data_IF_258097663636
#
_entry.id   IF_258097663636
#
_cell.length_a   1.000
_cell.length_b   1.000
_cell.length_c   1.000
_cell.angle_alpha   90.00
_cell.angle_beta   90.00
_cell.angle_gamma   90.00
#
_symmetry.space_group_name_H-M   'P 1'
#
loop_
_entity.id
_entity.type
_entity.pdbx_description
1 polymer ?
#
# COMPACT_ATOMS: atom_id res chain seq x y z
N UNK A 1 -19.74 -34.91 -27.23
CA UNK A 1 -18.90 -34.90 -26.10
C UNK A 1 -18.10 -34.23 -25.51
N UNK A 2 -18.06 -32.81 -25.59
CA UNK A 2 -17.37 -31.68 -25.58
C UNK A 2 -17.47 -30.61 -24.74
N UNK A 3 -16.66 -30.78 -23.31
CA UNK A 3 -16.81 -30.02 -22.42
C UNK A 3 -15.73 -29.09 -23.24
N UNK A 4 -16.03 -27.80 -23.63
CA UNK A 4 -15.29 -26.62 -24.05
C UNK A 4 -14.39 -26.44 -22.08
N UNK A 5 -13.06 -26.57 -22.57
CA UNK A 5 -12.05 -26.20 -21.66
C UNK A 5 -11.97 -24.65 -21.56
N UNK A 6 -13.05 -24.17 -20.39
CA UNK A 6 -12.67 -22.73 -19.97
C UNK A 6 -11.36 -21.33 -20.58
N UNK A 7 -12.24 -21.32 -21.80
CA UNK A 7 -11.49 -21.13 -22.15
C UNK A 7 -11.64 -19.48 -21.90
N UNK A 8 -11.45 -18.79 -20.42
CA UNK A 8 -11.36 -17.29 -19.97
C UNK A 8 -9.93 -17.08 -20.06
N UNK A 9 -10.25 -15.41 -20.33
CA UNK A 9 -8.89 -14.66 -20.67
C UNK A 9 -8.00 -14.61 -19.67
N UNK A 10 -6.94 -15.17 -19.50
CA UNK A 10 -6.01 -15.16 -18.25
C UNK A 10 -4.82 -14.50 -18.87
N UNK A 11 -3.67 -13.75 -17.58
CA UNK A 11 -3.11 -13.34 -17.95
C UNK A 11 -1.58 -13.85 -16.49
N UNK A 12 -0.73 -13.92 -16.76
CA UNK A 12 0.27 -14.68 -15.95
C UNK A 12 1.04 -13.19 -15.44
N UNK A 13 0.57 -13.32 -13.78
CA UNK A 13 1.17 -12.39 -12.86
C UNK A 13 2.41 -12.44 -12.11
N UNK A 14 3.21 -11.88 -11.82
CA UNK A 14 4.93 -12.57 -11.46
C UNK A 14 4.50 -11.43 -10.17
N UNK A 15 4.93 -11.76 -9.13
CA UNK A 15 5.59 -11.19 -7.56
C UNK A 15 6.82 -11.66 -6.82
N UNK A 16 7.83 -10.86 -7.51
CA UNK A 16 9.49 -11.92 -6.71
C UNK A 16 9.54 -13.01 -7.84
N UNK A 17 9.72 -14.19 -6.95
CA UNK A 17 9.87 -15.51 -7.13
C UNK A 17 8.62 -16.17 -7.59
N UNK A 18 7.44 -15.71 -7.10
CA UNK A 18 5.87 -16.02 -7.35
C UNK A 18 5.42 -15.85 -8.75
N UNK A 19 4.63 -16.82 -9.20
CA UNK A 19 3.68 -16.14 -10.51
C UNK A 19 2.81 -17.43 -10.66
N UNK A 20 1.51 -16.42 -10.62
CA UNK A 20 0.09 -16.91 -11.00
C UNK A 20 -0.35 -16.52 -11.81
N UNK A 21 -1.79 -17.52 -12.33
CA UNK A 21 -2.39 -17.15 -13.82
C UNK A 21 -3.69 -16.61 -13.28
N UNK A 22 -4.14 -15.32 -13.73
CA UNK A 22 -4.84 -14.88 -12.97
C UNK A 22 -6.59 -14.64 -14.48
N UNK A 23 -7.60 -14.91 -14.04
CA UNK A 23 -8.94 -14.80 -15.00
C UNK A 23 -9.10 -13.56 -14.93
N UNK A 24 -9.37 -12.72 -16.26
CA UNK A 24 -9.63 -11.45 -16.19
C UNK A 24 -10.77 -11.30 -17.31
N UNK A 25 -11.72 -11.96 -16.77
CA UNK A 25 -13.30 -12.29 -17.79
C UNK A 25 -13.93 -11.56 -16.70
N UNK A 26 -13.71 -11.35 -15.41
CA UNK A 26 -14.53 -10.38 -14.26
C UNK A 26 -14.42 -8.91 -14.71
N UNK A 27 -15.21 -8.35 -13.37
CA UNK A 27 -15.10 -6.67 -13.38
C UNK A 27 -14.03 -6.48 -12.49
N UNK A 28 -13.36 -4.83 -12.80
CA UNK A 28 -12.01 -4.91 -12.39
C UNK A 28 -12.06 -5.16 -10.54
N UNK A 29 -13.28 -5.26 -10.11
CA UNK A 29 -12.93 -5.44 -8.64
C UNK A 29 -12.69 -7.01 -8.57
N UNK A 30 -13.73 -7.91 -9.29
CA UNK A 30 -12.70 -9.51 -8.78
C UNK A 30 -12.06 -9.80 -9.96
N UNK A 31 -11.41 -9.20 -10.63
CA UNK A 31 -10.31 -9.39 -10.94
C UNK A 31 -8.95 -8.68 -9.90
N UNK A 32 -9.39 -7.79 -9.48
CA UNK A 32 -8.25 -7.30 -8.02
C UNK A 32 -8.47 -8.39 -6.52
N UNK A 33 -9.85 -8.79 -6.45
CA UNK A 33 -9.97 -9.69 -5.35
C UNK A 33 -9.06 -10.81 -5.77
N UNK A 34 -9.24 -11.47 -6.95
CA UNK A 34 -8.44 -12.38 -7.73
C UNK A 34 -7.28 -12.56 -7.54
N UNK A 35 -6.45 -11.42 -7.33
CA UNK A 35 -5.61 -10.81 -7.35
C UNK A 35 -4.83 -10.51 -5.94
N UNK A 36 -5.37 -10.23 -5.20
CA UNK A 36 -5.15 -10.02 -3.79
C UNK A 36 -5.46 -11.61 -3.30
N UNK A 37 -6.34 -12.08 -3.58
CA UNK A 37 -6.30 -13.94 -3.10
C UNK A 37 -5.26 -14.73 -3.46
N UNK A 38 -5.05 -15.01 -4.77
CA UNK A 38 -3.80 -15.26 -5.39
C UNK A 38 -2.16 -15.26 -4.56
N UNK A 39 -2.13 -13.73 -4.21
CA UNK A 39 -0.86 -13.54 -3.94
C UNK A 39 -1.05 -13.60 -2.43
N UNK A 40 -2.01 -13.82 -1.92
CA UNK A 40 -2.28 -13.85 -0.46
C UNK A 40 -2.04 -12.30 0.32
N UNK A 41 -2.65 -11.44 -1.01
CA UNK A 41 -2.25 -10.09 -0.34
C UNK A 41 -3.54 -9.42 1.22
N UNK A 42 -3.10 -9.54 1.78
CA UNK A 42 -3.61 -9.20 3.44
C UNK A 42 -3.51 -7.66 3.81
N UNK A 43 -3.56 -7.07 2.94
CA UNK A 43 -3.14 -5.73 3.15
C UNK A 43 -3.94 -4.45 2.73
N UNK A 44 -4.28 -3.38 3.24
CA UNK A 44 -4.71 -2.31 2.75
C UNK A 44 -3.37 -1.75 1.63
N UNK A 45 -2.63 -2.18 1.48
CA UNK A 45 -1.39 -1.19 0.81
C UNK A 45 -2.14 -1.45 -0.87
N UNK A 46 -2.22 -0.21 -1.79
CA UNK A 46 -2.77 0.18 -3.01
C UNK A 46 -1.31 -1.03 -3.91
N UNK A 47 -2.04 -1.57 -5.33
CA UNK A 47 -1.18 -2.21 -6.09
C UNK A 47 -1.39 -2.15 -7.51
N UNK A 48 -0.59 -2.26 -8.36
CA UNK A 48 -0.91 -2.42 -10.20
C UNK A 48 0.14 -3.23 -10.61
N UNK A 49 -0.37 -3.38 -11.56
CA UNK A 49 0.42 -4.48 -12.62
C UNK A 49 1.27 -3.33 -13.72
N UNK A 50 2.35 -3.72 -14.05
CA UNK A 50 3.28 -3.53 -14.83
C UNK A 50 3.36 -4.21 -16.29
N UNK A 51 3.50 -4.20 -17.44
CA UNK A 51 3.04 -5.32 -18.49
C UNK A 51 4.90 -5.64 -18.75
N UNK A 52 5.25 -6.27 -19.82
CA UNK A 52 6.59 -6.17 -20.67
C UNK A 52 7.33 -5.24 -21.00
N UNK A 53 6.41 -4.19 -21.39
CA UNK A 53 6.93 -2.70 -22.06
C UNK A 53 6.55 -1.75 -20.47
N UNK A 54 6.75 -2.25 -19.78
CA UNK A 54 7.24 -1.17 -18.88
C UNK A 54 6.26 -0.42 -18.26
N UNK A 55 4.66 -0.57 -18.94
CA UNK A 55 3.59 0.48 -18.97
C UNK A 55 2.84 -0.33 -17.65
N UNK A 56 2.11 0.67 -16.33
CA UNK A 56 1.25 0.16 -15.67
C UNK A 56 -0.02 0.76 -16.38
N UNK A 57 -0.88 -0.82 -16.36
CA UNK A 57 -2.37 -1.49 -16.93
C UNK A 57 -3.05 -1.29 -16.11
N UNK A 58 -4.11 -0.82 -16.51
CA UNK A 58 -5.56 -0.89 -15.55
C UNK A 58 -5.92 -2.14 -15.59
N UNK A 59 -6.87 -2.15 -14.38
CA UNK A 59 -7.47 -4.18 -13.88
C UNK A 59 -8.66 -4.23 -14.59
N UNK A 60 -8.55 -4.43 -15.81
CA UNK A 60 -10.11 -4.41 -16.10
C UNK A 60 -9.86 -5.69 -17.29
N UNK A 61 -11.24 -6.38 -18.43
CA UNK A 61 -11.41 -7.59 -19.02
C UNK A 61 -10.34 -6.90 -20.45
N UNK A 62 -10.32 -5.92 -20.73
CA UNK A 62 -9.11 -5.14 -22.02
C UNK A 62 -7.67 -5.27 -21.48
N UNK A 63 -7.43 -5.91 -20.59
CA UNK A 63 -6.11 -6.25 -20.06
C UNK A 63 -5.67 -7.09 -21.31
N UNK A 64 -4.39 -6.71 -22.10
CA UNK A 64 -3.74 -7.70 -22.91
C UNK A 64 -3.12 -8.97 -21.88
N UNK A 65 -2.99 -9.83 -23.06
CA UNK A 65 -3.22 -11.06 -22.45
C UNK A 65 -1.54 -11.22 -22.49
N UNK A 66 -0.84 -11.97 -21.25
CA UNK A 66 0.91 -11.60 -21.42
C UNK A 66 0.92 -11.61 -20.10
N UNK A 67 2.56 -11.55 -19.36
CA UNK A 67 3.17 -11.17 -18.55
C UNK A 67 2.98 -10.12 -17.59
N UNK A 68 2.82 -9.78 -16.51
CA UNK A 68 2.64 -9.22 -15.44
C UNK A 68 3.78 -8.81 -14.49
N UNK A 69 4.04 -7.81 -14.31
CA UNK A 69 4.76 -7.66 -12.79
C UNK A 69 3.48 -6.98 -12.32
N UNK A 70 3.76 -7.94 -10.72
CA UNK A 70 2.85 -7.03 -9.59
C UNK A 70 3.69 -5.92 -9.25
N UNK A 71 3.24 -4.98 -8.90
CA UNK A 71 3.86 -3.58 -8.09
C UNK A 71 2.71 -3.58 -6.81
N UNK A 72 3.42 -4.07 -5.24
CA UNK A 72 2.19 -3.14 -4.26
C UNK A 72 3.37 -1.92 -3.90
N UNK A 73 2.18 -0.72 -3.42
CA UNK A 73 2.87 0.26 -2.74
C UNK A 73 3.64 -0.10 -0.85
N UNK A 74 4.81 0.99 -1.80
CA UNK A 74 6.01 0.78 -0.42
C UNK A 74 5.37 1.34 0.80
N UNK A 75 4.57 2.05 0.25
CA UNK A 75 3.72 3.21 1.38
C UNK A 75 4.34 4.52 1.46
N UNK A 76 4.11 5.36 2.78
CA UNK A 76 4.95 6.35 3.35
C UNK A 76 5.83 6.55 4.53
N UNK A 77 7.07 6.31 4.55
CA UNK A 77 7.91 5.99 5.72
C UNK A 77 8.23 7.13 6.59
N UNK A 78 7.90 7.31 7.16
CA UNK A 78 7.81 8.62 8.65
C UNK A 78 8.58 7.64 9.92
N UNK A 79 9.45 8.93 10.36
CA UNK A 79 10.16 8.61 11.63
C UNK A 79 9.32 9.60 12.84
N UNK A 80 9.24 8.70 14.13
CA UNK A 80 8.29 9.53 15.17
C UNK A 80 9.17 9.67 16.02
N UNK A 81 9.04 10.63 16.83
CA UNK A 81 9.92 10.63 17.95
C UNK A 81 8.96 10.72 19.16
N UNK A 82 9.33 9.54 20.01
CA UNK A 82 8.17 9.84 21.21
C UNK A 82 9.37 10.12 22.74
N UNK A 83 8.38 11.29 22.90
CA UNK A 83 9.02 11.24 24.54
C UNK A 83 8.29 11.08 25.71
N UNK A 84 8.78 10.49 26.66
CA UNK A 84 8.71 9.90 28.06
C UNK A 84 7.77 11.45 28.58
N UNK A 85 6.51 11.19 29.21
CA UNK A 85 5.89 11.91 29.74
C UNK A 85 6.49 12.51 31.16
N UNK A 86 7.65 12.05 31.55
CA UNK A 86 8.34 13.01 32.73
C UNK A 86 9.50 14.21 32.90
N UNK A 87 9.97 13.87 31.54
CA UNK A 87 10.85 14.94 31.18
C UNK A 87 11.28 15.89 29.82
N UNK A 88 10.40 15.46 29.03
CA UNK A 88 10.23 15.96 27.36
C UNK A 88 11.99 15.54 27.05
N UNK A 89 12.26 14.23 27.11
CA UNK A 89 13.90 13.85 26.67
C UNK A 89 13.43 13.01 25.26
N UNK A 90 14.20 13.11 24.50
CA UNK A 90 13.52 12.07 22.90
C UNK A 90 14.00 11.14 23.59
N UNK A 91 13.28 10.25 23.73
CA UNK A 91 13.87 8.69 24.33
C UNK A 91 13.98 7.53 22.92
N UNK A 92 13.28 7.31 21.82
CA UNK A 92 13.73 6.91 20.69
C UNK A 92 12.43 7.49 19.67
N UNK A 93 12.99 7.21 18.83
CA UNK A 93 12.82 7.29 17.50
C UNK A 93 12.10 6.39 16.58
N UNK A 94 11.11 5.71 16.54
CA UNK A 94 10.14 4.70 15.48
C UNK A 94 9.81 5.12 14.09
N UNK A 95 10.37 4.31 13.10
CA UNK A 95 10.20 4.23 12.05
C UNK A 95 8.44 3.46 11.66
N UNK A 96 8.07 4.27 11.05
CA UNK A 96 6.01 4.11 11.42
C UNK A 96 5.98 4.26 9.46
N UNK A 97 5.36 3.23 8.58
CA UNK A 97 5.18 2.81 7.34
C UNK A 97 3.33 2.84 7.21
N UNK A 98 3.42 4.06 6.45
CA UNK A 98 1.70 4.18 6.42
C UNK A 98 1.31 4.34 5.16
N UNK A 99 -0.17 3.56 4.74
CA UNK A 99 -0.04 2.51 3.45
C UNK A 99 -1.51 3.16 2.81
N UNK A 100 -2.16 3.67 3.56
CA UNK A 100 -3.93 4.43 3.41
C UNK A 100 -3.66 5.49 4.67
N UNK A 101 -4.97 6.89 4.25
CA UNK A 101 -4.94 7.64 5.68
C UNK A 101 -5.67 7.18 6.58
N UNK A 102 -6.43 6.09 6.31
CA UNK A 102 -6.87 5.60 7.59
C UNK A 102 -5.74 4.70 8.65
N UNK A 103 -4.95 4.29 8.05
CA UNK A 103 -3.69 4.03 8.98
C UNK A 103 -3.46 5.21 9.81
N UNK A 104 -3.32 6.12 9.21
CA UNK A 104 -2.18 7.28 9.65
C UNK A 104 -3.42 7.74 10.95
N UNK A 105 -4.95 7.82 10.71
CA UNK A 105 -5.75 8.13 11.58
C UNK A 105 -5.58 7.22 12.92
N UNK A 106 -5.92 5.68 12.28
CA UNK A 106 -5.86 4.56 13.85
C UNK A 106 -4.32 4.59 14.58
N UNK A 107 -3.61 4.89 13.80
CA UNK A 107 -1.97 4.94 14.80
C UNK A 107 -2.15 6.38 16.00
N UNK A 108 -2.88 7.90 15.23
CA UNK A 108 -3.07 8.64 15.76
C UNK A 108 -4.20 8.53 16.82
N UNK A 109 -4.66 8.03 16.89
CA UNK A 109 -5.56 7.66 17.79
C UNK A 109 -5.22 6.33 18.92
N UNK A 110 -4.26 5.27 18.21
CA UNK A 110 -4.12 4.63 19.24
C UNK A 110 -2.45 5.01 20.24
N UNK A 111 -2.40 6.15 19.78
CA UNK A 111 -0.89 6.98 19.92
C UNK A 111 -1.62 8.18 21.08
N UNK A 112 -2.74 8.23 21.47
CA UNK A 112 -3.36 9.73 22.28
C UNK A 112 -2.93 10.88 21.28
N UNK A 113 -2.58 11.24 19.88
CA UNK A 113 -2.13 12.16 19.34
C UNK A 113 -3.34 13.05 18.73
N UNK A 114 -3.30 14.40 18.62
CA UNK A 114 -4.45 14.75 18.02
C UNK A 114 -3.94 15.42 16.44
N UNK A 115 -2.56 14.79 16.06
CA UNK A 115 -2.01 14.52 14.92
C UNK A 115 -0.61 15.18 15.08
N UNK A 116 0.36 14.75 14.24
CA UNK A 116 2.03 14.60 14.32
C UNK A 116 2.29 16.67 13.61
N UNK A 117 3.75 16.40 13.88
CA UNK A 117 4.60 18.18 13.96
C UNK A 117 5.91 17.62 13.42
N UNK A 118 6.03 18.18 12.41
CA UNK A 118 7.58 18.27 12.18
C UNK A 118 8.53 18.72 13.34
N UNK A 119 9.57 18.40 14.10
CA UNK A 119 10.34 17.79 14.78
C UNK A 119 11.33 19.68 15.17
N UNK A 120 11.76 19.70 14.00
CA UNK A 120 12.55 20.82 13.52
C UNK A 120 11.53 22.03 12.80
N UNK A 121 10.33 21.53 12.87
CA UNK A 121 9.41 22.66 12.33
C UNK A 121 8.29 22.88 13.09
N UNK A 122 7.29 24.43 12.69
CA UNK A 122 6.49 24.46 13.25
C UNK A 122 5.14 23.98 12.07
N UNK A 123 5.17 23.42 11.19
CA UNK A 123 4.41 22.42 10.44
C UNK A 123 3.93 21.26 11.03
N UNK A 124 2.24 21.68 11.31
CA UNK A 124 1.66 20.20 11.81
C UNK A 124 0.84 19.90 10.65
N UNK A 125 0.69 18.76 10.83
CA UNK A 125 0.64 17.27 9.55
C UNK A 125 -1.16 17.33 10.25
N UNK A 126 -2.19 17.67 8.79
CA UNK A 126 -3.87 17.36 9.23
C UNK A 126 -3.63 16.33 8.26
N UNK A 127 -2.95 15.64 7.27
CA UNK A 127 -3.26 14.22 6.57
C UNK A 127 -1.82 13.80 6.25
N UNK A 128 -2.40 12.54 6.02
CA UNK A 128 -1.54 11.43 5.32
C UNK A 128 -0.50 12.16 4.12
N UNK A 129 -0.62 13.21 3.74
CA UNK A 129 -0.60 13.74 2.01
C UNK A 129 0.32 14.53 2.70
N UNK A 130 0.42 15.28 3.73
CA UNK A 130 1.27 16.68 4.29
C UNK A 130 2.52 15.77 5.06
N UNK A 131 2.91 13.91 4.66
CA UNK A 131 3.79 13.70 5.57
C UNK A 131 5.01 13.18 4.35
N UNK A 132 6.31 13.74 4.92
CA UNK A 132 7.53 13.65 4.00
C UNK A 132 8.04 12.23 4.31
N UNK A 133 8.53 11.45 3.65
CA UNK A 133 9.60 10.59 3.60
C UNK A 133 11.21 11.14 4.40
N UNK A 134 11.54 10.48 5.31
CA UNK A 134 12.54 10.60 6.09
C UNK A 134 12.18 12.28 6.99
N UNK A 135 11.15 12.62 6.86
CA UNK A 135 11.40 13.62 7.68
C UNK A 135 10.78 13.02 9.56
N UNK A 136 11.80 13.41 10.34
CA UNK A 136 10.79 13.62 11.81
C UNK A 136 9.91 14.08 12.57
N UNK A 137 9.00 13.88 13.06
CA UNK A 137 8.01 14.09 13.62
C UNK A 137 7.72 13.78 14.79
N UNK A 138 6.86 14.54 15.65
CA UNK A 138 6.54 14.07 16.94
C UNK A 138 5.07 14.05 17.12
N UNK A 139 4.07 13.85 18.01
CA UNK A 139 3.00 13.67 18.71
C UNK A 139 2.76 14.64 19.18
N UNK A 140 1.14 15.66 18.69
CA UNK A 140 0.74 16.57 19.56
C UNK A 140 -0.63 16.08 20.24
N UNK A 141 -0.53 16.37 21.55
CA UNK A 141 -1.93 15.85 22.29
C UNK A 141 -2.67 16.91 22.39
#
# INVERSE_FOLDING_TARGET
>A
GDCLPYGGRVITVKYGDYTQRIGIDGTTEAIREAIKSAFRLRTKRAFWLEDEDHIVRSLDREMPLGNYKLHLDEGLAVKVCLYDESDHIPVHTEEKIFYTEDDYREYLVLRGYAGLREIDGYRNIDSMDDLQTNTIYRGVS
#
